data_IF_950380745441
#
_entry.id   IF_950380745441
#
_cell.length_a   1.000
_cell.length_b   1.000
_cell.length_c   1.000
_cell.angle_alpha   90.00
_cell.angle_beta   90.00
_cell.angle_gamma   90.00
#
_symmetry.space_group_name_H-M   'P 1'
#
loop_
_entity.id
_entity.type
_entity.pdbx_description
1 polymer ?
#
# COMPACT_ATOMS: atom_id res chain seq x y z
N UNK A 1 -21.28 -37.48 -19.52
CA UNK A 1 -19.65 -37.58 -19.46
C UNK A 1 -19.27 -36.21 -20.21
N UNK A 2 -19.26 -35.85 -21.26
CA UNK A 2 -18.90 -34.81 -21.99
C UNK A 2 -19.04 -33.40 -21.11
N UNK A 3 -20.38 -32.95 -20.43
CA UNK A 3 -20.99 -31.60 -19.52
C UNK A 3 -19.50 -31.63 -18.32
N UNK A 4 -19.32 -32.79 -17.83
CA UNK A 4 -18.66 -33.04 -16.52
C UNK A 4 -17.48 -32.39 -16.50
N UNK A 5 -16.89 -32.60 -17.71
CA UNK A 5 -15.10 -31.89 -17.98
C UNK A 5 -15.27 -30.28 -18.11
N UNK A 6 -16.40 -29.85 -18.77
CA UNK A 6 -16.24 -28.17 -18.94
C UNK A 6 -16.57 -27.57 -17.48
N UNK A 7 -17.55 -28.11 -16.96
CA UNK A 7 -17.96 -27.59 -15.52
C UNK A 7 -16.46 -27.76 -14.74
N UNK A 8 -15.62 -29.18 -14.60
CA UNK A 8 -14.38 -29.02 -14.22
C UNK A 8 -13.84 -27.95 -14.36
N UNK A 9 -13.02 -27.35 -15.66
CA UNK A 9 -12.20 -26.84 -16.20
C UNK A 9 -12.91 -25.05 -15.70
N UNK A 10 -14.12 -25.07 -15.41
CA UNK A 10 -14.59 -23.32 -15.05
C UNK A 10 -14.14 -23.43 -13.60
N UNK A 11 -13.80 -24.28 -12.84
CA UNK A 11 -13.83 -24.12 -11.48
C UNK A 11 -12.62 -24.17 -11.34
N UNK A 12 -11.30 -24.50 -11.89
CA UNK A 12 -10.11 -24.38 -11.58
C UNK A 12 -9.69 -22.63 -12.45
N UNK A 13 -10.36 -22.22 -13.29
CA UNK A 13 -9.93 -21.25 -13.20
C UNK A 13 -10.51 -20.01 -12.61
N UNK A 14 -11.25 -20.11 -11.64
CA UNK A 14 -12.05 -19.48 -10.55
C UNK A 14 -10.81 -18.02 -9.64
N UNK A 15 -9.54 -18.72 -9.49
CA UNK A 15 -8.78 -18.23 -8.62
C UNK A 15 -8.05 -17.02 -8.72
N UNK A 16 -8.03 -16.71 -10.24
CA UNK A 16 -7.53 -15.46 -11.12
C UNK A 16 -7.74 -13.66 -10.63
N UNK A 17 -9.20 -14.29 -10.46
CA UNK A 17 -10.01 -12.37 -9.82
C UNK A 17 -9.88 -12.34 -8.32
N UNK A 18 -8.56 -11.96 -7.67
CA UNK A 18 -8.36 -11.47 -6.56
C UNK A 18 -8.49 -9.72 -7.07
N UNK A 19 -9.96 -9.05 -6.51
CA UNK A 19 -9.71 -7.67 -6.92
C UNK A 19 -9.06 -7.01 -5.54
N UNK A 20 -8.25 -5.58 -6.18
CA UNK A 20 -7.56 -4.99 -5.25
C UNK A 20 -8.30 -4.80 -3.66
N UNK A 21 -7.54 -4.89 -2.33
CA UNK A 21 -8.04 -3.88 -1.45
C UNK A 21 -8.01 -2.83 -1.60
N UNK A 22 -9.22 -2.05 -1.70
CA UNK A 22 -8.68 -0.66 -1.05
C UNK A 22 -8.93 -0.65 0.64
N UNK A 23 -7.84 -0.09 1.31
CA UNK A 23 -7.65 -0.03 2.50
C UNK A 23 -7.67 1.71 2.82
N UNK A 24 -8.51 2.71 3.23
CA UNK A 24 -8.62 3.66 3.62
C UNK A 24 -7.55 4.13 4.81
N UNK A 25 -7.07 5.62 4.86
CA UNK A 25 -5.79 6.36 5.13
C UNK A 25 -5.94 5.71 7.14
N UNK A 26 -7.44 5.93 7.43
CA UNK A 26 -8.10 5.92 8.71
C UNK A 26 -8.24 4.54 9.46
N UNK A 27 -7.96 2.83 8.48
CA UNK A 27 -7.96 1.81 9.15
C UNK A 27 -7.13 1.70 10.03
N UNK A 28 -7.57 0.97 10.97
CA UNK A 28 -6.75 0.19 11.97
C UNK A 28 -5.54 -0.03 12.09
N UNK A 29 -5.25 -0.78 10.72
CA UNK A 29 -4.49 -2.30 10.41
C UNK A 29 -3.07 -1.20 9.69
N UNK A 30 -3.41 -0.07 9.80
CA UNK A 30 -2.06 0.78 9.33
C UNK A 30 -1.98 1.72 10.81
N UNK A 31 -0.45 1.45 10.67
CA UNK A 31 0.03 2.24 11.83
C UNK A 31 1.39 3.18 11.68
N UNK A 32 1.04 4.54 12.20
CA UNK A 32 1.56 5.51 11.72
C UNK A 32 2.39 5.81 13.03
N UNK A 33 3.64 6.25 12.96
CA UNK A 33 4.87 6.46 14.03
C UNK A 33 5.63 7.62 13.74
N UNK A 34 5.68 8.60 14.67
CA UNK A 34 6.30 9.97 14.94
C UNK A 34 4.79 10.74 14.94
N UNK A 35 5.26 12.24 14.63
CA UNK A 35 4.52 13.02 14.44
C UNK A 35 3.51 13.58 13.17
N UNK A 36 2.55 12.89 13.25
CA UNK A 36 1.38 13.12 12.41
C UNK A 36 0.72 13.71 12.68
N UNK A 37 -0.18 14.86 11.67
CA UNK A 37 -1.17 15.36 12.09
C UNK A 37 -2.58 14.66 11.72
N UNK A 38 -3.37 14.22 12.23
CA UNK A 38 -4.61 13.12 11.93
C UNK A 38 -5.97 13.34 12.26
N UNK A 39 -6.14 15.11 12.13
CA UNK A 39 -7.24 16.22 12.42
C UNK A 39 -7.82 15.93 11.52
N UNK A 40 -7.88 15.27 9.83
CA UNK A 40 -8.75 15.02 8.97
C UNK A 40 -8.10 13.32 8.96
N UNK A 41 -8.98 12.45 9.46
CA UNK A 41 -8.14 10.90 9.15
C UNK A 41 -8.31 10.32 8.04
N UNK A 42 -8.96 10.57 6.89
CA UNK A 42 -8.73 9.99 5.80
C UNK A 42 -7.72 10.46 4.66
N UNK A 43 -7.33 11.72 5.15
CA UNK A 43 -5.78 12.03 4.53
C UNK A 43 -4.84 12.62 5.66
N UNK A 44 -4.19 11.95 6.70
CA UNK A 44 -3.41 12.26 7.78
C UNK A 44 -1.93 12.83 7.02
N UNK A 45 -1.60 13.64 7.45
CA UNK A 45 -0.73 14.50 6.64
C UNK A 45 0.91 14.42 7.96
N UNK A 46 2.14 15.02 7.25
CA UNK A 46 3.20 15.03 8.08
C UNK A 46 4.54 16.07 7.24
N UNK A 47 5.29 16.97 7.87
CA UNK A 47 5.95 17.51 7.80
C UNK A 47 7.07 17.10 8.47
N UNK A 48 6.89 16.22 9.42
CA UNK A 48 8.22 16.26 10.22
C UNK A 48 9.08 14.94 9.86
N UNK A 49 10.09 14.85 10.11
CA UNK A 49 11.45 13.52 9.21
C UNK A 49 11.35 12.71 10.38
N UNK A 50 11.53 11.43 10.07
CA UNK A 50 11.62 10.65 11.18
C UNK A 50 10.35 9.89 11.10
N UNK A 51 9.35 10.10 10.36
CA UNK A 51 7.95 9.62 10.39
C UNK A 51 7.62 8.02 9.57
N UNK A 52 6.78 7.58 10.03
CA UNK A 52 6.72 6.07 9.06
C UNK A 52 5.28 6.05 8.83
N UNK A 53 4.87 4.90 7.67
CA UNK A 53 3.24 4.61 7.82
C UNK A 53 3.82 2.97 7.71
N UNK A 54 3.13 2.28 8.54
CA UNK A 54 3.74 0.59 8.41
C UNK A 54 2.35 -0.11 8.23
N UNK A 55 2.21 -1.28 7.59
CA UNK A 55 0.94 -2.04 7.13
C UNK A 55 1.96 -3.35 6.85
N UNK A 56 1.17 -4.49 7.74
CA UNK A 56 1.20 -5.95 6.95
C UNK A 56 0.70 -5.91 5.32
N UNK A 57 1.08 -6.71 4.87
CA UNK A 57 0.86 -7.38 3.40
C UNK A 57 1.03 -8.58 3.43
N UNK A 58 0.40 -9.21 2.61
CA UNK A 58 0.07 -10.51 1.88
C UNK A 58 -0.68 -10.67 0.74
N UNK A 59 0.43 -10.78 0.03
CA UNK A 59 0.00 -10.82 -1.99
C UNK A 59 1.37 -10.15 -2.39
N UNK A 60 1.08 -9.88 -4.10
CA UNK A 60 2.36 -9.78 -4.47
C UNK A 60 2.35 -8.44 -4.81
N UNK A 61 1.30 -7.27 -4.71
CA UNK A 61 2.09 -5.95 -4.82
C UNK A 61 0.90 -4.98 -3.93
N UNK A 62 1.81 -3.98 -3.43
CA UNK A 62 1.13 -2.85 -2.63
C UNK A 62 1.09 -1.35 -3.34
N UNK A 63 0.20 -0.74 -3.02
CA UNK A 63 0.18 0.20 -3.31
C UNK A 63 -0.31 1.90 -2.54
N UNK A 64 0.63 2.68 -2.56
CA UNK A 64 0.28 4.32 -1.64
C UNK A 64 -0.07 5.27 -2.39
N UNK A 65 -1.13 5.90 -2.43
CA UNK A 65 -1.36 7.10 -2.95
C UNK A 65 -0.83 8.01 -2.05
N UNK A 66 -0.12 9.22 -2.26
CA UNK A 66 0.80 10.29 -1.32
C UNK A 66 0.59 11.33 -2.64
N UNK A 67 0.08 12.64 -1.82
CA UNK A 67 0.36 13.89 -2.54
C UNK A 67 1.48 14.78 -1.32
N UNK A 68 2.20 15.48 -2.24
CA UNK A 68 3.08 16.19 -1.94
C UNK A 68 3.24 17.78 -1.99
N UNK A 69 3.51 18.69 -0.88
CA UNK A 69 3.75 20.01 -1.59
C UNK A 69 4.76 20.49 -1.76
N UNK A 70 5.27 19.90 -0.96
CA UNK A 70 6.81 20.01 -1.76
C UNK A 70 7.90 18.92 -2.58
N UNK A 71 9.04 19.33 -3.29
CA UNK A 71 9.21 18.03 -3.39
C UNK A 71 10.58 17.45 -1.98
N UNK A 72 10.15 16.11 -2.22
CA UNK A 72 10.45 15.30 -1.02
C UNK A 72 11.62 13.95 -1.14
N UNK A 73 11.34 12.81 -0.45
CA UNK A 73 11.80 11.52 -1.12
C UNK A 73 11.13 11.28 0.08
N UNK A 74 10.62 9.63 0.22
CA UNK A 74 10.13 8.73 1.19
C UNK A 74 11.39 7.69 0.72
N UNK A 75 11.41 6.59 2.02
CA UNK A 75 11.85 5.42 2.08
C UNK A 75 10.71 4.38 2.05
N UNK A 76 11.23 3.52 1.20
CA UNK A 76 10.47 2.40 1.08
C UNK A 76 10.79 1.46 2.17
N UNK A 77 10.80 0.49 3.02
CA UNK A 77 11.54 -0.81 3.47
C UNK A 77 10.32 -1.27 3.69
N UNK A 78 10.96 -2.76 3.04
CA UNK A 78 10.34 -4.25 3.16
C UNK A 78 10.94 -5.24 4.07
N UNK A 79 9.88 -5.38 4.95
CA UNK A 79 10.55 -6.33 6.53
C UNK A 79 10.11 -7.54 6.22
N UNK A 80 10.57 -8.87 6.30
CA UNK A 80 10.82 -9.69 6.57
C UNK A 80 11.24 -10.55 7.86
N UNK A 81 10.40 -10.86 8.76
CA UNK A 81 11.10 -11.50 10.12
C UNK A 81 11.92 -10.70 10.70
N UNK A 82 11.15 -9.34 11.12
CA UNK A 82 11.79 -8.26 12.29
C UNK A 82 12.95 -7.64 11.09
N UNK A 83 13.14 -8.45 9.81
CA UNK A 83 14.60 -7.52 9.21
C UNK A 83 14.07 -6.71 8.10
N UNK A 84 14.99 -5.53 7.61
CA UNK A 84 15.09 -5.01 6.34
C UNK A 84 15.30 -5.81 5.29
N UNK A 85 14.59 -6.43 4.30
CA UNK A 85 15.08 -7.28 3.39
C UNK A 85 15.30 -6.25 2.08
N UNK A 86 15.01 -5.08 2.20
CA UNK A 86 15.09 -4.00 0.78
C UNK A 86 14.43 -3.46 1.54
N UNK A 87 15.41 -1.73 0.81
CA UNK A 87 15.04 -0.51 1.33
C UNK A 87 15.29 0.76 -0.29
N UNK A 88 14.12 1.28 -0.65
CA UNK A 88 14.51 2.19 -1.64
C UNK A 88 14.03 3.69 -1.42
N UNK A 89 14.84 4.20 -1.55
CA UNK A 89 14.93 5.95 -1.99
C UNK A 89 13.39 6.40 -3.10
N UNK A 90 12.45 6.32 -3.06
CA UNK A 90 11.99 7.18 -4.12
C UNK A 90 11.58 8.24 -4.20
N UNK A 91 11.64 9.56 -4.73
CA UNK A 91 11.38 10.69 -4.70
C UNK A 91 9.95 11.06 -5.19
N UNK A 92 9.31 12.43 -4.04
CA UNK A 92 7.40 12.38 -4.64
C UNK A 92 8.11 14.01 -4.75
N UNK A 93 7.77 14.13 -6.10
CA UNK A 93 7.63 15.53 -6.76
C UNK A 93 6.52 16.23 -6.61
N UNK A 94 6.13 17.72 -6.23
CA UNK A 94 5.16 18.17 -6.01
C UNK A 94 4.22 18.15 -7.54
N UNK A 95 3.26 17.38 -7.74
CA UNK A 95 2.42 17.43 -8.83
C UNK A 95 2.15 19.07 -9.52
N UNK A 96 2.88 19.42 -10.56
CA UNK A 96 2.47 21.07 -11.06
C UNK A 96 1.69 20.52 -11.81
N UNK A 97 0.47 19.81 -12.19
CA UNK A 97 -0.93 20.11 -12.65
C UNK A 97 -0.16 21.53 -13.34
N UNK A 98 0.15 21.95 -14.60
CA UNK A 98 -0.27 22.41 -15.45
C UNK A 98 -0.89 22.27 -16.78
#
# INVERSE_FOLDING_TARGET
>A
MRYLLALLATILLSPLLSAAVVVPADDSRILYTGRWDRTNPSEPWVYAKGTSVQAKFNGTSLYAILSATTNDYIRINIIEDDAVVRSEKIPIAYGTDS
#
